data_IF_987310456156
#
_entry.id   IF_987310456156
#
_cell.length_a   1.000
_cell.length_b   1.000
_cell.length_c   1.000
_cell.angle_alpha   90.00
_cell.angle_beta   90.00
_cell.angle_gamma   90.00
#
_symmetry.space_group_name_H-M   'P 1'
#
loop_
_entity.id
_entity.type
_entity.pdbx_description
1 polymer ?
#
# COMPACT_ATOMS: atom_id res chain seq x y z
N UNK A 1 23.24 1.20 -11.12
CA UNK A 1 23.02 1.97 -9.82
C UNK A 1 22.23 2.90 -9.86
N UNK A 2 22.62 3.80 -10.73
CA UNK A 2 21.65 5.50 -11.04
C UNK A 2 20.15 4.96 -11.08
N UNK A 3 19.84 4.13 -12.39
CA UNK A 3 18.35 4.34 -11.77
C UNK A 3 17.61 3.41 -10.94
N UNK A 4 18.28 2.86 -10.23
CA UNK A 4 17.92 2.86 -8.53
C UNK A 4 17.47 3.68 -8.02
N UNK A 5 18.46 4.44 -8.04
CA UNK A 5 18.30 5.05 -6.92
C UNK A 5 17.16 6.72 -7.80
N UNK A 6 17.07 6.95 -8.90
CA UNK A 6 16.37 7.68 -9.40
C UNK A 6 14.86 7.53 -9.31
N UNK A 7 14.62 5.47 -9.62
CA UNK A 7 13.31 5.35 -9.13
C UNK A 7 13.01 5.47 -7.34
N UNK A 8 13.74 5.25 -6.80
CA UNK A 8 13.17 5.54 -5.38
C UNK A 8 13.20 6.57 -4.81
N UNK A 9 14.09 7.58 -5.27
CA UNK A 9 13.83 8.92 -5.23
C UNK A 9 12.55 9.50 -6.06
N UNK A 10 12.01 9.33 -7.03
CA UNK A 10 10.97 9.49 -6.98
C UNK A 10 9.93 9.09 -6.93
N UNK A 11 9.76 7.44 -6.13
CA UNK A 11 8.99 7.28 -5.43
C UNK A 11 8.70 7.38 -4.10
N UNK A 12 9.30 7.82 -3.39
CA UNK A 12 9.88 8.70 -1.92
C UNK A 12 9.10 10.28 -2.18
N UNK A 13 9.23 10.70 -2.97
CA UNK A 13 8.78 12.55 -3.38
C UNK A 13 7.28 12.03 -3.89
N UNK A 14 6.95 11.49 -4.95
CA UNK A 14 5.34 10.45 -4.85
C UNK A 14 4.76 10.16 -3.68
N UNK A 15 4.81 9.64 -3.08
CA UNK A 15 4.47 9.22 -2.10
C UNK A 15 4.24 10.42 -1.11
N UNK A 16 5.20 11.23 -0.49
CA UNK A 16 5.47 12.79 0.60
C UNK A 16 4.13 13.39 -0.36
N UNK A 17 3.94 13.48 -1.65
CA UNK A 17 3.41 14.48 -2.10
C UNK A 17 1.89 14.20 -2.26
N UNK A 18 1.64 13.01 -2.12
CA UNK A 18 0.36 11.82 -2.82
C UNK A 18 -0.36 12.00 -1.19
N UNK A 19 0.80 11.89 -0.54
CA UNK A 19 0.58 11.31 1.36
C UNK A 19 -0.05 12.76 2.09
N UNK A 20 0.73 14.15 1.63
CA UNK A 20 0.41 15.56 2.08
C UNK A 20 -0.91 15.77 1.36
N UNK A 21 -0.75 15.51 0.22
CA UNK A 21 -1.91 16.27 -0.68
C UNK A 21 -3.60 15.62 -0.35
N UNK A 22 -3.22 14.54 0.07
CA UNK A 22 -4.64 14.26 0.58
C UNK A 22 -5.27 14.22 2.44
N UNK A 23 -3.91 14.61 3.11
CA UNK A 23 -3.94 15.08 4.34
C UNK A 23 -4.05 16.03 4.65
N UNK A 24 -4.09 16.98 3.66
CA UNK A 24 -3.25 18.99 4.31
C UNK A 24 -4.62 19.44 4.71
N UNK A 25 -5.95 18.94 4.28
CA UNK A 25 -6.99 20.06 4.82
C UNK A 25 -7.42 19.30 6.11
N UNK A 26 -6.84 18.32 6.48
CA UNK A 26 -7.71 17.96 7.77
C UNK A 26 -6.66 17.99 9.01
N UNK A 27 -5.34 18.30 8.34
CA UNK A 27 -4.04 17.93 9.39
C UNK A 27 -2.59 19.00 9.37
N UNK A 28 -2.05 19.65 10.24
CA UNK A 28 -1.16 20.07 9.83
C UNK A 28 -0.13 19.48 8.88
N UNK A 29 0.77 20.48 8.44
CA UNK A 29 2.10 19.76 7.88
C UNK A 29 2.94 19.13 8.11
N UNK A 30 3.35 19.77 9.27
CA UNK A 30 4.17 19.16 10.61
C UNK A 30 3.73 17.38 10.89
N UNK A 31 3.08 17.39 11.39
CA UNK A 31 2.31 16.20 11.83
C UNK A 31 2.35 15.37 10.70
N UNK A 32 1.94 15.34 9.12
CA UNK A 32 1.70 14.65 8.04
C UNK A 32 2.87 14.04 7.70
N UNK A 33 3.96 15.25 7.74
CA UNK A 33 5.31 14.74 7.24
C UNK A 33 5.96 14.25 8.16
N UNK A 34 5.97 14.25 9.61
CA UNK A 34 6.74 13.56 10.69
C UNK A 34 6.16 12.24 10.67
N UNK A 35 5.05 11.81 10.24
CA UNK A 35 4.01 10.61 10.09
C UNK A 35 4.35 9.86 8.90
N UNK A 36 4.70 10.39 7.99
CA UNK A 36 5.46 10.02 6.39
C UNK A 36 6.58 9.83 7.14
N UNK A 37 8.03 10.46 7.57
CA UNK A 37 9.18 10.47 7.74
C UNK A 37 9.01 8.78 8.63
N UNK A 38 7.97 8.35 9.53
CA UNK A 38 8.04 7.40 10.32
C UNK A 38 7.88 6.16 9.48
N UNK A 39 7.03 6.25 8.41
CA UNK A 39 6.78 5.38 7.06
C UNK A 39 8.10 4.96 6.46
N UNK A 40 8.60 6.46 6.08
CA UNK A 40 9.29 5.78 5.37
C UNK A 40 11.04 5.51 6.35
N UNK A 41 10.87 5.48 7.53
CA UNK A 41 12.25 5.43 8.28
C UNK A 41 12.15 3.38 8.65
N UNK A 42 10.51 2.82 8.75
CA UNK A 42 9.92 1.88 8.87
C UNK A 42 10.34 1.10 7.71
N UNK A 43 9.99 1.26 6.64
CA UNK A 43 10.41 0.91 5.37
C UNK A 43 11.97 0.61 4.86
N UNK A 44 12.68 1.70 5.18
CA UNK A 44 14.07 1.40 5.32
C UNK A 44 14.54 0.46 6.21
N UNK A 45 14.12 0.41 7.56
CA UNK A 45 14.85 -0.35 8.45
C UNK A 45 14.30 -2.15 8.25
N UNK A 46 13.07 -1.68 7.89
CA UNK A 46 12.58 -3.48 7.22
C UNK A 46 13.71 -3.83 5.99
N UNK A 47 13.64 -2.77 4.96
CA UNK A 47 14.54 -3.36 3.83
C UNK A 47 15.94 -3.64 4.87
N UNK A 48 16.29 -2.88 5.08
CA UNK A 48 17.79 -3.04 5.82
C UNK A 48 17.64 -5.05 6.48
N UNK A 49 16.78 -5.27 7.42
CA UNK A 49 16.52 -6.21 7.87
C UNK A 49 16.21 -7.74 6.83
N UNK A 50 15.84 -7.04 6.21
CA UNK A 50 15.36 -8.21 4.72
C UNK A 50 16.53 -9.00 4.20
N UNK A 51 17.47 -7.94 3.90
CA UNK A 51 18.77 -8.22 3.01
C UNK A 51 19.33 -8.77 3.92
N UNK A 52 19.69 -9.09 5.47
CA UNK A 52 20.01 -9.76 7.10
C UNK A 52 18.90 -11.22 6.58
N UNK A 53 17.81 -11.30 6.71
CA UNK A 53 17.35 -12.62 7.65
C UNK A 53 16.50 -13.44 5.82
N UNK A 54 16.43 -12.60 5.27
CA UNK A 54 15.58 -13.34 4.16
C UNK A 54 15.56 -12.26 2.41
N UNK A 55 16.06 -12.06 1.72
CA UNK A 55 15.84 -11.60 0.76
C UNK A 55 14.08 -11.75 0.27
N UNK A 56 13.75 -13.03 0.69
CA UNK A 56 12.65 -13.09 -0.29
C UNK A 56 11.15 -12.85 0.53
N UNK A 57 11.64 -12.59 1.77
CA UNK A 57 10.29 -12.30 2.70
C UNK A 57 10.60 -10.61 3.02
N UNK A 58 11.05 -9.79 1.93
CA UNK A 58 11.42 -7.58 1.96
C UNK A 58 9.77 -7.30 1.54
N UNK A 59 8.98 -7.97 1.12
CA UNK A 59 7.84 -7.61 1.22
C UNK A 59 7.21 -7.31 2.66
N UNK A 60 7.32 -8.38 3.21
CA UNK A 60 6.19 -8.66 4.36
C UNK A 60 7.12 -8.13 5.37
N UNK A 61 8.23 -7.71 5.38
CA UNK A 61 9.01 -7.13 6.53
C UNK A 61 8.88 -5.39 5.87
N UNK A 62 8.51 -5.38 5.22
CA UNK A 62 8.52 -3.76 4.73
C UNK A 62 7.42 -3.47 5.17
N UNK A 63 6.18 -4.58 5.00
CA UNK A 63 4.74 -3.79 5.41
C UNK A 63 4.55 -3.89 6.90
N UNK A 64 5.25 -4.93 7.60
CA UNK A 64 5.38 -4.71 8.87
C UNK A 64 6.15 -3.06 9.53
N UNK A 65 7.08 -2.44 7.87
CA UNK A 65 7.75 -1.22 9.12
C UNK A 65 6.83 -0.17 8.71
N UNK A 66 6.13 -0.37 7.76
CA UNK A 66 5.32 0.38 7.37
C UNK A 66 3.85 0.67 8.10
N UNK A 67 3.63 -0.85 8.89
CA UNK A 67 2.49 -0.77 10.13
C UNK A 67 3.08 -0.13 11.41
N UNK A 68 4.49 -0.55 11.86
CA UNK A 68 5.01 0.25 12.75
C UNK A 68 4.71 1.84 12.90
N UNK A 69 5.54 2.24 11.50
CA UNK A 69 6.16 3.63 11.02
C UNK A 69 4.71 4.98 11.47
N UNK A 70 3.73 3.58 10.49
CA UNK A 70 2.14 4.58 10.76
C UNK A 70 1.69 4.37 12.01
N UNK A 71 1.63 3.52 12.81
CA UNK A 71 1.68 2.65 14.27
C UNK A 71 1.82 4.23 14.97
N UNK A 72 3.04 4.15 15.08
CA UNK A 72 3.77 5.44 15.76
C UNK A 72 2.96 6.73 15.49
N UNK A 73 2.72 7.38 14.68
CA UNK A 73 1.79 8.78 13.99
C UNK A 73 0.70 8.60 14.27
N UNK A 74 0.09 7.38 14.44
CA UNK A 74 -1.10 7.54 14.32
C UNK A 74 -1.71 7.54 15.97
N UNK A 75 -0.91 6.83 16.75
CA UNK A 75 -0.80 6.96 18.10
C UNK A 75 -0.26 7.98 19.02
N UNK A 76 0.71 8.60 17.82
CA UNK A 76 1.78 10.43 18.80
C UNK A 76 0.02 11.37 18.51
N UNK A 77 -0.36 11.66 17.18
CA UNK A 77 -1.28 12.64 16.47
C UNK A 77 -2.44 12.16 16.64
N UNK A 78 -3.22 10.91 17.12
CA UNK A 78 -4.27 10.84 17.14
C UNK A 78 -5.45 11.20 15.70
N UNK A 79 -4.44 10.49 14.65
CA UNK A 79 -5.08 10.67 13.52
C UNK A 79 -6.12 9.71 12.98
N UNK A 80 -7.16 9.78 12.47
CA UNK A 80 -8.20 8.89 11.90
C UNK A 80 -7.33 7.49 11.05
N UNK A 81 -7.88 7.29 11.79
CA UNK A 81 -7.09 5.26 11.14
C UNK A 81 -7.73 5.33 9.74
N UNK A 82 -8.67 5.10 9.35
CA UNK A 82 -8.99 4.94 7.83
C UNK A 82 -8.48 6.27 6.81
N UNK A 83 -8.80 7.49 7.22
CA UNK A 83 -8.27 8.56 6.24
C UNK A 83 -6.48 8.49 6.41
N UNK A 84 -5.79 8.29 7.21
CA UNK A 84 -4.14 8.14 7.26
C UNK A 84 -4.04 6.63 6.07
N UNK A 85 -4.88 5.50 6.48
CA UNK A 85 -4.98 4.05 5.88
C UNK A 85 -4.73 5.13 4.09
N UNK A 86 -5.73 5.48 3.87
CA UNK A 86 -6.30 5.85 2.40
C UNK A 86 -5.10 6.53 1.55
N UNK A 87 -4.84 7.99 2.83
CA UNK A 87 -3.08 8.55 2.22
C UNK A 87 -2.34 7.70 2.02
N UNK A 88 -2.15 6.99 2.92
CA UNK A 88 -0.90 5.61 2.64
C UNK A 88 -0.88 4.98 1.21
N UNK A 89 -2.30 3.75 1.08
CA UNK A 89 -2.79 3.59 0.07
C UNK A 89 -2.15 4.48 -1.36
N UNK A 90 -2.71 5.60 -1.54
CA UNK A 90 -2.69 6.65 -2.81
C UNK A 90 -1.34 6.73 -2.95
N UNK A 91 -0.48 6.52 -1.80
CA UNK A 91 0.93 6.97 -1.80
C UNK A 91 1.93 6.16 -2.13
N UNK A 92 1.45 4.68 -1.73
CA UNK A 92 2.48 3.77 -1.62
C UNK A 92 1.82 2.97 -3.16
N UNK A 93 0.96 2.80 -3.52
CA UNK A 93 0.76 2.03 -4.79
C UNK A 93 1.47 2.57 -6.06
N UNK A 94 1.33 3.72 -6.28
CA UNK A 94 2.49 4.43 -7.51
C UNK A 94 3.96 4.28 -7.46
N UNK A 95 4.34 4.00 -5.44
CA UNK A 95 5.78 3.80 -5.69
C UNK A 95 6.29 2.61 -5.81
N UNK A 96 5.07 1.31 -5.18
CA UNK A 96 5.23 -0.23 -5.83
C UNK A 96 5.00 -0.37 -7.29
N UNK A 97 3.88 0.70 -8.22
CA UNK A 97 4.30 0.13 -9.92
C UNK A 97 5.63 0.89 -10.45
N UNK A 98 6.30 1.95 -9.53
CA UNK A 98 7.86 1.99 -10.31
C UNK A 98 8.30 1.01 -9.76
N UNK A 99 8.34 0.58 -8.51
CA UNK A 99 9.66 -1.13 -8.66
C UNK A 99 8.84 -1.92 -9.46
N UNK A 100 8.19 -2.44 -9.78
CA UNK A 100 7.77 -3.53 -10.41
C UNK A 100 7.81 -2.87 -12.06
N UNK A 101 7.87 -1.74 -12.55
CA UNK A 101 8.40 -1.28 -14.30
C UNK A 101 9.40 -1.37 -14.38
N UNK A 102 10.28 -0.93 -13.22
CA UNK A 102 11.80 -0.89 -12.84
C UNK A 102 12.34 -2.58 -13.15
N UNK A 103 11.80 -3.03 -12.54
CA UNK A 103 12.26 -4.58 -12.45
C UNK A 103 12.18 -5.11 -13.87
N UNK A 104 10.95 -4.22 -14.38
CA UNK A 104 10.54 -5.28 -15.46
C UNK A 104 11.85 -4.63 -16.55
N UNK A 105 12.16 -3.46 -17.15
CA UNK A 105 12.71 -3.08 -17.28
C UNK A 105 14.37 -3.77 -17.16
N UNK A 106 14.55 -3.58 -16.25
CA UNK A 106 15.67 -4.29 -15.91
C UNK A 106 16.37 -5.68 -16.02
N UNK A 107 15.26 -6.52 -15.92
CA UNK A 107 15.16 -7.77 -15.75
C UNK A 107 14.87 -8.49 -16.83
N UNK A 108 13.94 -7.97 -17.91
CA UNK A 108 13.09 -8.23 -18.97
C UNK A 108 12.06 -8.88 -18.46
N UNK A 109 11.69 -9.23 -17.21
CA UNK A 109 10.45 -9.70 -16.76
C UNK A 109 9.34 -9.67 -16.82
N UNK A 110 8.69 -10.81 -17.87
CA UNK A 110 6.72 -10.32 -17.81
C UNK A 110 6.24 -10.38 -16.80
N UNK A 111 6.76 -11.41 -15.63
CA UNK A 111 5.71 -11.13 -14.26
C UNK A 111 5.94 -10.01 -13.86
N UNK A 112 7.07 -9.04 -13.57
CA UNK A 112 7.35 -7.61 -13.40
C UNK A 112 6.55 -6.87 -14.06
N UNK A 113 6.20 -7.23 -15.30
CA UNK A 113 5.73 -6.02 -16.14
C UNK A 113 3.75 -6.19 -15.80
N UNK A 114 3.41 -7.64 -15.77
CA UNK A 114 2.01 -8.08 -15.54
C UNK A 114 1.94 -7.33 -13.99
N UNK A 115 2.82 -7.43 -12.72
CA UNK A 115 2.62 -6.79 -11.80
C UNK A 115 2.40 -5.17 -11.53
N UNK A 116 3.16 -4.47 -12.27
CA UNK A 116 2.96 -3.29 -13.42
C UNK A 116 1.59 -2.59 -13.49
N UNK A 117 1.67 -3.56 -14.57
CA UNK A 117 0.14 -3.29 -14.98
C UNK A 117 -1.17 -3.35 -13.92
N UNK A 118 -1.09 -4.87 -13.31
CA UNK A 118 -2.20 -4.80 -11.98
C UNK A 118 -2.25 -3.88 -11.53
N UNK A 119 -1.34 -3.16 -10.54
CA UNK A 119 -0.80 -2.03 -9.89
C UNK A 119 -1.36 -0.87 -10.46
N UNK A 120 -1.48 -0.70 -11.77
CA UNK A 120 -1.94 0.22 -12.60
C UNK A 120 -2.94 0.24 -12.32
N UNK A 121 -3.67 -1.09 -12.44
CA UNK A 121 -5.58 -1.12 -12.99
C UNK A 121 -5.84 -0.69 -11.41
N UNK A 122 -5.03 -1.18 -10.21
CA UNK A 122 -5.56 -0.93 -8.85
C UNK A 122 -5.51 0.47 -8.31
N UNK A 123 -4.35 1.50 -9.21
CA UNK A 123 -4.31 2.58 -8.73
C UNK A 123 -5.85 3.05 -9.89
N UNK A 124 -5.90 2.74 -11.02
CA UNK A 124 -7.58 3.22 -11.76
C UNK A 124 -8.86 3.08 -10.40
N UNK A 125 -8.95 1.51 -10.24
CA UNK A 125 -9.74 1.18 -9.42
C UNK A 125 -9.79 2.40 -8.22
N UNK A 126 -8.80 2.63 -7.63
CA UNK A 126 -8.65 3.66 -6.13
C UNK A 126 -9.15 5.10 -6.57
N UNK A 127 -8.71 5.65 -7.92
CA UNK A 127 -9.15 6.65 -8.24
C UNK A 127 -10.78 6.98 -8.75
N UNK A 128 -11.25 5.71 -9.47
CA UNK A 128 -12.64 5.36 -9.59
C UNK A 128 -13.50 5.35 -8.67
N UNK A 129 -12.95 4.45 -7.39
CA UNK A 129 -14.23 4.53 -6.02
C UNK A 129 -13.88 5.34 -5.43
N UNK A 130 -12.86 6.16 -5.50
CA UNK A 130 -12.62 7.89 -4.29
C UNK A 130 -13.94 8.84 -4.92
N UNK A 131 -13.84 8.82 -6.12
CA UNK A 131 -14.90 9.17 -7.17
C UNK A 131 -16.42 9.47 -6.84
N UNK A 132 -16.61 7.91 -6.96
CA UNK A 132 -17.97 7.35 -6.95
C UNK A 132 -18.89 6.56 -5.66
N UNK A 133 -17.57 6.83 -4.50
CA UNK A 133 -17.84 6.00 -3.12
C UNK A 133 -19.28 6.19 -2.27
N UNK A 134 -19.57 7.37 -2.25
CA UNK A 134 -20.88 7.74 -1.95
C UNK A 134 -22.06 7.64 -2.76
N UNK A 135 -21.64 6.95 -3.81
CA UNK A 135 -23.22 6.88 -4.39
C UNK A 135 -23.29 5.34 -4.38
N UNK A 136 -22.92 4.94 -4.09
CA UNK A 136 -23.17 3.38 -4.12
C UNK A 136 -24.34 2.81 -2.71
N UNK A 137 -24.71 2.55 -3.18
CA UNK A 137 -26.11 2.05 -2.44
C UNK A 137 -26.05 0.68 -1.22
N UNK A 138 -25.13 -0.14 -0.81
CA UNK A 138 -24.92 -0.62 0.37
C UNK A 138 -23.40 -0.25 0.70
N UNK A 139 -22.94 0.98 0.25
CA UNK A 139 -21.94 1.77 1.05
C UNK A 139 -22.73 2.78 1.78
N UNK A 140 -23.69 2.57 3.32
CA UNK A 140 -24.26 3.50 3.58
C UNK A 140 -23.58 4.84 4.47
N UNK A 141 -22.67 4.28 4.93
CA UNK A 141 -21.34 5.11 6.13
C UNK A 141 -20.94 6.20 5.03
N UNK A 142 -20.38 5.80 4.01
CA UNK A 142 -19.97 7.17 3.06
C UNK A 142 -18.32 8.15 3.77
N UNK A 143 -17.98 7.49 4.87
CA UNK A 143 -16.90 7.38 5.05
C UNK A 143 -15.50 7.43 4.48
N UNK A 144 -14.79 8.27 4.84
CA UNK A 144 -12.98 8.13 3.94
C UNK A 144 -12.67 6.86 4.43
N UNK A 145 -11.98 5.66 3.86
CA UNK A 145 -11.08 4.96 3.57
C UNK A 145 -11.56 3.61 3.05
N UNK A 146 -12.58 3.83 1.82
CA UNK A 146 -13.76 2.66 1.34
C UNK A 146 -12.77 2.56 0.60
N UNK A 147 -12.46 3.31 -0.75
CA UNK A 147 -10.73 3.36 -1.48
C UNK A 147 -9.76 2.70 -1.33
N UNK A 148 -9.03 2.75 -0.25
CA UNK A 148 -7.92 2.64 0.25
C UNK A 148 -8.40 1.03 0.81
N UNK A 149 -9.12 0.84 1.33
CA UNK A 149 -8.93 -0.75 2.28
C UNK A 149 -9.66 -1.60 0.85
N UNK A 150 -10.10 -1.29 -0.02
CA UNK A 150 -10.85 -2.01 -1.21
C UNK A 150 -9.51 -1.89 -2.30
N UNK A 151 -8.68 -0.87 -2.76
CA UNK A 151 -7.66 -1.46 -2.95
C UNK A 151 -6.33 -2.09 -2.55
N UNK A 152 -6.48 -2.28 -1.31
CA UNK A 152 -5.22 -2.87 -0.93
C UNK A 152 -5.74 -4.30 -0.62
N UNK A 153 -7.26 -4.64 -0.24
CA UNK A 153 -7.65 -5.92 -0.11
C UNK A 153 -7.73 -6.72 -1.48
N UNK A 154 -7.62 -5.68 -2.67
CA UNK A 154 -7.69 -6.16 -4.26
C UNK A 154 -6.03 -6.54 -4.36
N UNK A 155 -5.46 -5.86 -3.95
CA UNK A 155 -3.75 -6.09 -3.91
C UNK A 155 -3.67 -7.52 -3.60
N UNK A 156 -3.83 -7.39 -1.81
CA UNK A 156 -3.65 -8.79 -1.39
C UNK A 156 -4.30 -9.80 -1.77
N UNK A 157 -5.31 -9.84 -2.63
CA UNK A 157 -6.43 -10.93 -3.06
C UNK A 157 -5.55 -11.25 -4.28
N UNK A 158 -5.34 -10.24 -4.96
CA UNK A 158 -4.48 -10.75 -6.07
C UNK A 158 -2.68 -11.37 -6.04
N UNK A 159 -2.18 -11.13 -4.67
CA UNK A 159 -1.26 -11.80 -4.25
C UNK A 159 -1.27 -12.96 -3.85
N UNK A 160 -2.83 -13.38 -3.37
CA UNK A 160 -3.03 -14.56 -2.96
C UNK A 160 -3.13 -15.85 -4.48
N UNK A 161 -3.75 -15.05 -4.89
CA UNK A 161 -4.02 -15.81 -6.29
C UNK A 161 -2.91 -16.06 -7.17
N UNK A 162 -2.07 -14.84 -7.44
CA UNK A 162 -0.55 -15.01 -7.65
C UNK A 162 -0.03 -16.13 -7.90
N UNK A 163 0.10 -16.09 -6.46
CA UNK A 163 1.00 -16.82 -5.61
C UNK A 163 0.61 -18.66 -5.44
N UNK A 164 -1.19 -18.90 -6.00
CA UNK A 164 -1.60 -20.00 -5.56
C UNK A 164 -1.45 -21.00 -7.15
N UNK A 165 -1.16 -19.98 -7.81
CA UNK A 165 -0.74 -20.37 -8.96
C UNK A 165 0.76 -20.63 -9.81
N UNK A 166 1.68 -19.73 -9.18
CA UNK A 166 2.94 -19.30 -10.04
C UNK A 166 3.32 -19.13 -8.93
N UNK A 167 4.55 -20.27 -8.47
CA UNK A 167 5.58 -19.93 -7.64
C UNK A 167 6.71 -19.19 -7.40
N UNK A 168 7.11 -18.48 -8.61
CA UNK A 168 8.27 -17.71 -9.16
C UNK A 168 7.74 -16.01 -9.41
N UNK A 169 6.98 -15.21 -7.81
CA UNK A 169 7.63 -14.38 -8.20
C UNK A 169 8.06 -13.75 -7.22
N UNK A 170 8.51 -11.92 -7.43
CA UNK A 170 9.70 -11.42 -6.60
C UNK A 170 9.63 -11.43 -5.40
N UNK A 171 8.50 -11.63 -4.71
CA UNK A 171 8.41 -11.78 -3.24
C UNK A 171 7.40 -12.84 -2.59
N UNK A 172 8.00 -13.93 -2.83
CA UNK A 172 7.57 -14.94 -2.50
C UNK A 172 8.10 -15.88 -0.93
N UNK A 173 7.14 -16.25 -0.40
CA UNK A 173 7.57 -16.70 0.98
C UNK A 173 6.30 -18.30 0.79
N UNK A 174 7.20 -19.00 1.52
CA UNK A 174 6.63 -20.57 1.69
C UNK A 174 5.00 -20.48 1.88
N UNK A 175 4.42 -19.71 2.65
CA UNK A 175 3.07 -19.50 3.10
C UNK A 175 2.48 -17.91 2.36
N UNK A 176 2.88 -17.96 1.34
CA UNK A 176 2.35 -16.01 0.47
C UNK A 176 1.09 -16.33 0.34
N UNK A 177 0.34 -17.53 -0.71
CA UNK A 177 -0.98 -17.39 -0.73
C UNK A 177 -2.14 -17.19 0.54
N UNK A 178 -1.23 -17.87 1.61
CA UNK A 178 -2.40 -18.25 2.89
C UNK A 178 -1.77 -16.45 3.74
N UNK A 179 -0.89 -15.98 3.90
CA UNK A 179 -0.80 -14.70 4.08
C UNK A 179 -1.49 -13.52 3.59
N UNK A 180 -1.08 -13.52 2.21
CA UNK A 180 -1.84 -12.64 1.38
C UNK A 180 -3.21 -12.90 1.73
N UNK A 181 -4.11 -13.77 1.61
CA UNK A 181 -5.72 -14.59 1.73
C UNK A 181 -5.61 -14.05 3.05
N UNK A 182 -5.16 -13.52 4.09
CA UNK A 182 -5.50 -13.35 5.70
C UNK A 182 -5.61 -12.08 5.37
N UNK A 183 -4.52 -11.36 4.53
CA UNK A 183 -5.03 -9.87 4.86
C UNK A 183 -5.68 -8.86 4.29
N UNK A 184 -6.01 -9.77 3.12
CA UNK A 184 -7.34 -9.40 2.01
C UNK A 184 -8.66 -9.83 2.95
N UNK A 185 -8.90 -10.64 3.42
CA UNK A 185 -10.00 -10.73 4.81
C UNK A 185 -10.19 -9.88 5.52
N UNK A 186 -9.19 -9.40 5.99
CA UNK A 186 -9.09 -8.37 7.37
C UNK A 186 -9.55 -7.04 6.43
N UNK A 187 -8.66 -6.44 5.24
CA UNK A 187 -9.49 -5.72 4.86
C UNK A 187 -10.70 -5.33 3.71
N UNK A 188 -11.19 -6.82 3.51
CA UNK A 188 -12.07 -6.24 3.00
C UNK A 188 -13.53 -6.50 4.73
N UNK A 189 -13.13 -7.26 5.59
CA UNK A 189 -13.91 -7.17 7.01
C UNK A 189 -13.98 -6.00 7.09
N UNK A 190 -12.17 -4.81 6.95
CA UNK A 190 -12.99 -3.63 7.74
C UNK A 190 -13.83 -2.88 6.61
N UNK A 191 -13.77 -3.21 4.95
CA UNK A 191 -14.52 -2.01 4.68
C UNK A 191 -15.66 -2.63 4.98
N UNK A 192 -16.09 -3.65 5.43
CA UNK A 192 -17.61 -4.28 5.08
C UNK A 192 -18.03 -3.91 6.80
N UNK A 193 -17.75 -3.58 7.73
CA UNK A 193 -17.22 -2.97 9.13
C UNK A 193 -17.79 -1.35 8.91
N UNK A 194 -16.48 -0.61 7.97
CA UNK A 194 -17.02 0.60 7.99
C UNK A 194 -18.42 0.85 7.14
N UNK A 195 -18.78 0.29 5.95
CA UNK A 195 -19.97 0.39 5.12
C UNK A 195 -21.12 0.03 6.22
N UNK A 196 -21.64 -0.68 7.44
CA UNK A 196 -22.11 -0.66 8.32
C UNK A 196 -22.17 0.13 9.32
N UNK A 197 -21.32 1.08 9.65
CA UNK A 197 -20.74 2.10 10.90
C UNK A 197 -21.91 2.87 9.90
N UNK A 198 -23.50 2.98 10.60
CA UNK A 198 -24.39 4.42 10.61
C UNK A 198 -23.57 5.57 11.83
N UNK A 199 -23.86 6.78 11.45
CA UNK A 199 -23.19 7.26 12.23
C UNK A 199 -24.43 7.81 13.43
#
# INVERSE_FOLDING_TARGET
MLGSLVTTLAGIILFLFLFWRRLKEDYPSSQIFTTAFYVLAGILLAWGLSLKVSRESWFWLELVGIILGLGIGLLRYKFRFFEVLEALALGLLPWLGLFFLKDSIENSSLASFLSFFAVTCLITLFAFLDSHYKNFSWYRSGRIGFSGLTALGTLFLLRAAFASFFPFVISFVKYEAILSGIAAFVFFLATFNLARSTR
#
